data_IF_455888523873
#
_entry.id   IF_455888523873
#
_cell.length_a   1.000
_cell.length_b   1.000
_cell.length_c   1.000
_cell.angle_alpha   90.00
_cell.angle_beta   90.00
_cell.angle_gamma   90.00
#
_symmetry.space_group_name_H-M   'P 1'
#
loop_
_entity.id
_entity.type
_entity.pdbx_description
1 polymer ?
#
# COMPACT_ATOMS: atom_id res chain seq x y z
N UNK A 1 -35.60 -5.55 16.55
CA UNK A 1 -36.79 -4.66 15.79
C UNK A 1 -35.59 -4.11 14.56
N UNK A 2 -36.32 -3.88 13.68
CA UNK A 2 -35.96 -3.37 12.27
C UNK A 2 -34.24 -3.10 12.17
N UNK A 3 -34.20 -2.07 13.02
CA UNK A 3 -32.57 -1.18 13.37
C UNK A 3 -31.87 -2.47 13.28
N UNK A 4 -32.04 -3.02 14.59
CA UNK A 4 -31.09 -4.33 14.65
C UNK A 4 -30.63 -5.37 14.22
N UNK A 5 -31.63 -5.70 13.11
CA UNK A 5 -31.58 -6.64 12.35
C UNK A 5 -30.41 -6.15 11.08
N UNK A 6 -30.84 -5.17 10.41
CA UNK A 6 -30.12 -4.12 9.65
C UNK A 6 -28.47 -4.49 10.20
N UNK A 7 -28.23 -3.72 11.49
CA UNK A 7 -27.02 -3.06 11.75
C UNK A 7 -26.04 -4.71 11.78
N UNK A 8 -27.17 -5.56 12.08
CA UNK A 8 -26.69 -7.12 11.92
C UNK A 8 -26.17 -7.77 10.85
N UNK A 9 -27.30 -7.27 9.68
CA UNK A 9 -26.95 -7.82 8.54
C UNK A 9 -25.57 -6.90 7.57
N UNK A 10 -25.22 -5.80 8.01
CA UNK A 10 -24.43 -5.07 7.00
C UNK A 10 -23.07 -6.08 8.11
N UNK A 11 -23.00 -6.24 9.11
CA UNK A 11 -21.87 -6.48 9.72
C UNK A 11 -21.76 -7.73 9.20
N UNK A 12 -22.10 -9.18 9.03
CA UNK A 12 -22.26 -10.28 8.46
C UNK A 12 -21.74 -9.82 7.09
N UNK A 13 -22.01 -9.22 6.35
CA UNK A 13 -21.45 -8.52 4.94
C UNK A 13 -20.52 -8.35 4.92
N UNK A 14 -20.15 -7.33 5.90
CA UNK A 14 -18.78 -6.76 5.77
C UNK A 14 -17.99 -7.64 6.62
N UNK A 15 -17.88 -8.53 7.33
CA UNK A 15 -17.03 -9.68 8.14
C UNK A 15 -16.89 -10.98 6.76
N UNK A 16 -17.97 -11.38 6.14
CA UNK A 16 -17.62 -12.09 4.64
C UNK A 16 -16.72 -11.55 3.88
N UNK A 17 -16.70 -10.16 3.46
CA UNK A 17 -16.19 -9.72 2.51
C UNK A 17 -14.48 -9.19 3.24
N UNK A 18 -14.37 -9.44 4.20
CA UNK A 18 -13.02 -9.32 5.14
C UNK A 18 -12.50 -10.19 5.12
N UNK A 19 -13.46 -11.69 5.14
CA UNK A 19 -12.95 -13.22 5.28
C UNK A 19 -12.12 -13.47 3.50
N UNK A 20 -13.37 -13.11 2.59
CA UNK A 20 -13.16 -12.88 0.93
C UNK A 20 -11.69 -12.92 0.45
N UNK A 21 -11.59 -11.14 1.07
CA UNK A 21 -10.71 -10.40 0.82
C UNK A 21 -9.55 -10.67 1.65
N UNK A 22 -9.40 -11.44 2.67
CA UNK A 22 -8.36 -11.73 3.17
C UNK A 22 -7.63 -13.16 2.31
N UNK A 23 -8.37 -13.77 1.84
CA UNK A 23 -7.88 -15.09 1.50
C UNK A 23 -7.08 -14.52 0.03
N UNK A 24 -8.01 -13.70 -0.56
CA UNK A 24 -7.34 -13.13 -2.17
C UNK A 24 -6.28 -12.72 -2.16
N UNK A 25 -6.12 -11.27 -0.59
CA UNK A 25 -5.16 -10.88 -0.33
C UNK A 25 -3.71 -11.83 -0.20
N UNK A 26 -3.68 -12.95 0.59
CA UNK A 26 -2.48 -13.99 0.92
C UNK A 26 -2.40 -14.91 -0.14
N UNK A 27 -2.98 -15.19 -0.82
CA UNK A 27 -2.82 -15.91 -2.08
C UNK A 27 -2.27 -14.99 -3.50
N UNK A 28 -2.50 -13.50 -3.02
CA UNK A 28 -1.97 -12.38 -4.23
C UNK A 28 -0.28 -12.48 -3.00
N UNK A 29 -0.21 -12.10 -2.14
CA UNK A 29 1.00 -12.06 -1.74
C UNK A 29 1.85 -13.01 -1.75
N UNK A 30 1.20 -14.13 -1.99
CA UNK A 30 1.94 -15.98 -1.61
C UNK A 30 2.83 -15.84 -3.11
N UNK A 31 1.81 -15.67 -4.33
CA UNK A 31 2.40 -15.66 -5.64
C UNK A 31 3.03 -14.55 -6.03
N UNK A 32 2.71 -13.38 -5.66
CA UNK A 32 3.80 -12.56 -5.56
C UNK A 32 5.12 -12.45 -5.38
N UNK A 33 5.97 -13.13 -4.20
CA UNK A 33 7.09 -13.08 -3.75
C UNK A 33 8.08 -14.63 -4.69
N UNK A 34 7.11 -15.26 -5.24
CA UNK A 34 7.41 -16.26 -5.61
C UNK A 34 8.03 -15.52 -7.29
N UNK A 35 7.41 -14.39 -8.00
CA UNK A 35 7.81 -14.21 -9.03
C UNK A 35 10.00 -13.43 -8.56
N UNK A 36 10.16 -13.11 -10.23
CA UNK A 36 11.64 -12.88 -10.00
C UNK A 36 11.61 -11.68 -9.66
N UNK A 37 12.98 -11.66 -8.93
CA UNK A 37 13.14 -10.04 -8.76
C UNK A 37 11.93 -9.15 -7.59
N UNK A 38 11.91 -9.95 -6.71
CA UNK A 38 10.95 -9.24 -5.35
C UNK A 38 11.81 -9.75 -4.77
N UNK A 39 11.80 -8.45 -3.57
CA UNK A 39 12.11 -8.74 -1.93
C UNK A 39 11.29 -8.93 -1.14
N UNK A 40 11.28 -10.05 -0.13
CA UNK A 40 10.17 -10.07 1.44
C UNK A 40 11.23 -9.56 2.36
N UNK A 41 10.45 -8.44 2.63
CA UNK A 41 10.92 -7.92 4.40
C UNK A 41 10.40 -8.99 5.66
N UNK A 42 10.95 -9.02 6.41
CA UNK A 42 10.31 -9.72 7.41
C UNK A 42 8.71 -9.27 8.10
N UNK A 43 8.44 -7.70 7.88
CA UNK A 43 6.84 -7.71 7.85
C UNK A 43 5.92 -8.30 7.14
N UNK A 44 6.85 -9.23 5.85
CA UNK A 44 5.29 -9.57 5.01
C UNK A 44 5.79 -8.53 3.91
N UNK A 45 5.96 -6.93 3.75
CA UNK A 45 6.02 -6.39 2.96
C UNK A 45 6.82 -6.97 1.66
N UNK A 46 6.90 -6.58 0.58
CA UNK A 46 7.31 -6.93 -0.72
C UNK A 46 7.89 -5.98 -1.66
N UNK A 47 8.55 -5.84 -2.21
CA UNK A 47 9.35 -5.09 -2.79
C UNK A 47 9.76 -4.94 -4.60
N UNK A 48 9.87 -4.18 -5.71
CA UNK A 48 10.57 -4.75 -6.67
C UNK A 48 10.73 -3.59 -7.27
N UNK A 49 12.78 -3.51 -7.11
CA UNK A 49 13.19 -2.32 -7.61
C UNK A 49 13.11 -1.93 -9.42
N UNK A 50 12.80 -0.97 -9.40
CA UNK A 50 12.44 -0.31 -11.11
C UNK A 50 13.23 0.00 -11.45
N UNK A 51 13.65 1.13 -11.03
CA UNK A 51 15.22 2.20 -11.10
C UNK A 51 15.44 2.01 -9.64
N UNK A 52 16.82 2.22 -9.80
CA UNK A 52 18.19 2.42 -8.64
C UNK A 52 18.77 3.64 -8.69
N UNK A 53 18.20 4.43 -7.97
CA UNK A 53 18.58 6.00 -7.75
C UNK A 53 19.93 5.85 -6.93
N UNK A 54 20.68 7.19 -6.91
CA UNK A 54 21.71 7.20 -6.32
C UNK A 54 22.07 8.34 -5.07
N UNK A 55 20.59 9.05 -4.87
CA UNK A 55 20.89 10.39 -4.12
C UNK A 55 20.55 9.57 -2.32
N UNK A 56 19.99 10.73 -1.65
CA UNK A 56 20.44 10.64 -0.02
C UNK A 56 19.10 9.82 0.24
N UNK A 57 19.02 9.41 1.19
CA UNK A 57 17.46 8.33 2.17
C UNK A 57 16.79 9.21 2.80
N UNK A 58 15.83 8.90 2.92
CA UNK A 58 14.78 9.47 4.00
C UNK A 58 15.41 9.29 5.30
N UNK A 59 15.05 9.76 6.44
CA UNK A 59 14.79 9.07 8.19
C UNK A 59 13.27 9.02 8.43
N UNK A 60 12.50 8.42 9.33
CA UNK A 60 11.47 8.64 9.76
C UNK A 60 11.17 9.75 10.10
N UNK A 61 11.72 10.93 10.16
CA UNK A 61 11.24 12.14 10.22
C UNK A 61 11.39 13.33 8.75
N UNK A 62 11.67 12.36 8.08
CA UNK A 62 11.82 13.31 6.97
C UNK A 62 10.65 13.69 6.31
N UNK A 63 10.81 15.01 5.24
CA UNK A 63 9.99 15.04 4.74
C UNK A 63 10.15 14.52 3.23
N UNK A 64 9.28 13.73 2.58
CA UNK A 64 9.60 13.04 1.10
C UNK A 64 8.47 13.82 0.03
N UNK A 65 9.15 13.80 -1.06
CA UNK A 65 8.01 14.30 -2.23
C UNK A 65 8.53 13.33 -3.10
N UNK A 66 6.81 12.62 -3.74
CA UNK A 66 7.39 11.39 -4.47
C UNK A 66 6.09 11.64 -5.47
N UNK A 67 6.46 10.96 -6.28
CA UNK A 67 5.20 9.94 -7.66
C UNK A 67 4.60 9.04 -7.46
N UNK A 68 3.71 8.90 -7.25
CA UNK A 68 3.00 7.52 -6.72
C UNK A 68 2.04 7.15 -7.43
N UNK A 69 1.59 5.93 -7.47
CA UNK A 69 0.21 5.41 -8.11
C UNK A 69 -0.13 4.00 -7.08
N UNK A 70 -1.50 3.78 -6.70
CA UNK A 70 -1.70 2.76 -5.68
C UNK A 70 -3.13 1.93 -6.33
N UNK A 71 -2.83 0.89 -6.57
CA UNK A 71 -4.17 -0.28 -6.81
C UNK A 71 -4.27 -1.14 -5.60
N UNK A 72 -5.52 -1.62 -6.29
CA UNK A 72 -5.85 -3.26 -5.19
C UNK A 72 -5.18 -3.97 -5.99
N UNK A 73 -5.09 -4.96 -5.79
CA UNK A 73 -4.42 -6.49 -6.03
C UNK A 73 -5.12 -6.98 -7.22
N UNK A 74 -6.33 -6.47 -7.61
CA UNK A 74 -6.73 -6.67 -8.73
C UNK A 74 -6.65 -5.68 -10.03
N UNK A 75 -5.54 -4.64 -9.75
CA UNK A 75 -5.53 -4.08 -10.78
C UNK A 75 -6.22 -2.41 -10.88
N UNK A 76 -7.34 -2.33 -10.03
CA UNK A 76 -7.84 -1.15 -10.02
C UNK A 76 -7.55 -0.27 -9.51
N UNK A 77 -7.06 0.64 -9.64
CA UNK A 77 -6.33 2.18 -9.51
C UNK A 77 -7.28 2.97 -8.58
N UNK A 78 -6.68 2.94 -7.54
CA UNK A 78 -7.98 4.25 -6.42
C UNK A 78 -6.82 5.17 -5.66
N UNK A 79 -5.45 5.51 -6.62
CA UNK A 79 -5.06 7.16 -6.22
C UNK A 79 -3.54 7.36 -7.43
N UNK A 80 -3.37 8.20 -7.23
CA UNK A 80 -2.35 8.60 -8.65
C UNK A 80 -1.90 9.57 -8.32
N UNK A 81 -0.68 10.29 -8.11
CA UNK A 81 0.07 11.35 -8.58
C UNK A 81 -0.14 12.22 -9.78
N UNK A 82 0.89 10.79 -10.64
CA UNK A 82 0.82 11.09 -12.14
C UNK A 82 -0.76 11.69 -12.59
N UNK A 83 -2.10 11.27 -12.24
CA UNK A 83 -2.80 11.80 -13.12
C UNK A 83 -3.48 13.02 -12.71
N UNK A 84 -2.89 13.53 -11.42
CA UNK A 84 -2.65 14.93 -11.00
C UNK A 84 -2.01 15.50 -12.10
N UNK A 85 -1.02 15.17 -12.42
CA UNK A 85 -0.17 15.92 -12.46
C UNK A 85 1.21 16.30 -12.05
N UNK A 86 0.97 16.09 -10.47
CA UNK A 86 1.90 16.82 -9.69
C UNK A 86 2.12 15.96 -8.73
N UNK A 87 3.52 15.83 -8.41
CA UNK A 87 4.23 15.14 -7.19
C UNK A 87 3.41 15.56 -5.67
N UNK A 88 3.52 14.77 -4.90
CA UNK A 88 2.38 14.77 -3.56
C UNK A 88 4.02 15.15 -2.48
N UNK A 89 3.82 15.54 -1.40
CA UNK A 89 4.55 15.77 -0.38
C UNK A 89 4.04 15.17 0.78
N UNK A 90 4.78 14.55 1.41
CA UNK A 90 4.61 13.49 2.59
C UNK A 90 5.78 13.67 3.70
N UNK A 91 4.85 13.85 4.90
CA UNK A 91 6.14 12.97 6.38
C UNK A 91 5.90 12.12 6.49
N UNK A 92 7.44 11.32 6.64
CA UNK A 92 7.45 9.90 6.51
C UNK A 92 6.76 9.39 7.82
N UNK A 93 6.68 10.03 9.13
CA UNK A 93 6.04 9.45 10.22
C UNK A 93 4.61 9.50 9.84
N UNK A 94 3.74 10.39 9.10
CA UNK A 94 2.61 10.61 9.19
C UNK A 94 1.37 9.49 7.94
N UNK A 95 2.36 8.77 7.02
CA UNK A 95 1.69 7.90 5.98
C UNK A 95 1.64 6.61 6.55
N UNK A 96 0.69 5.80 5.85
CA UNK A 96 0.75 4.59 6.39
C UNK A 96 1.59 3.02 6.59
N UNK A 97 1.87 2.84 7.44
CA UNK A 97 2.58 1.67 7.84
C UNK A 97 3.83 0.84 7.20
N UNK A 98 2.86 0.88 5.89
CA UNK A 98 3.93 0.12 5.00
C UNK A 98 4.99 1.25 4.03
N UNK A 99 4.49 2.30 4.20
CA UNK A 99 5.26 3.30 3.61
C UNK A 99 6.02 3.89 4.74
N UNK A 100 5.91 3.92 5.63
CA UNK A 100 6.94 4.67 6.75
C UNK A 100 8.12 3.13 6.65
N UNK A 101 7.54 1.74 6.51
CA UNK A 101 8.88 0.78 6.99
C UNK A 101 10.00 1.22 5.58
N UNK A 102 9.01 1.22 3.72
CA UNK A 102 9.44 1.06 2.69
C UNK A 102 9.91 2.39 2.74
N UNK A 103 9.97 3.72 2.82
CA UNK A 103 10.31 5.07 2.37
C UNK A 103 11.78 5.46 3.03
N UNK A 104 11.92 4.85 4.39
CA UNK A 104 13.79 4.91 4.91
C UNK A 104 14.62 3.81 3.85
N UNK A 105 13.95 3.31 3.82
CA UNK A 105 14.88 2.43 2.66
C UNK A 105 14.86 2.35 1.38
N UNK A 106 14.42 3.68 0.53
CA UNK A 106 14.71 4.03 -0.71
C UNK A 106 15.32 5.72 -0.73
N UNK A 107 16.11 5.65 -1.70
CA UNK A 107 17.16 6.70 -2.41
C UNK A 107 16.42 7.67 -3.21
N UNK A 108 16.97 8.71 -3.71
CA UNK A 108 15.97 9.97 -4.25
C UNK A 108 16.94 9.28 -5.30
N UNK A 109 16.03 9.25 -6.24
CA UNK A 109 15.93 8.84 -8.23
C UNK A 109 15.17 7.32 -8.09
N UNK A 110 15.28 6.92 -6.59
CA UNK A 110 14.51 5.19 -6.80
C UNK A 110 13.14 5.23 -7.18
N UNK A 111 12.79 4.07 -8.17
CA UNK A 111 11.50 3.82 -8.47
C UNK A 111 11.28 2.33 -7.94
N UNK A 112 10.70 2.07 -7.31
CA UNK A 112 9.83 0.94 -6.15
C UNK A 112 8.32 0.43 -7.04
N UNK A 113 8.10 -0.82 -6.89
CA UNK A 113 7.13 -1.17 -6.97
C UNK A 113 6.66 -2.04 -5.46
N UNK A 114 5.53 -1.72 -4.82
CA UNK A 114 5.60 -1.97 -3.42
C UNK A 114 4.55 -2.64 -2.94
N UNK A 115 4.50 -4.12 -2.67
CA UNK A 115 3.10 -4.65 -2.58
C UNK A 115 3.14 -4.89 -0.74
N UNK A 116 1.80 -4.15 -0.46
CA UNK A 116 1.86 -4.18 0.94
C UNK A 116 0.64 -5.02 0.94
N UNK A 117 0.97 -6.13 2.29
CA UNK A 117 -0.27 -6.80 2.86
C UNK A 117 -1.11 -6.03 3.85
N UNK A 118 -2.38 -6.54 4.03
CA UNK A 118 -3.48 -5.67 4.52
C UNK A 118 -2.98 -5.10 5.92
N UNK A 119 -2.09 -5.74 6.70
CA UNK A 119 -1.89 -5.36 8.00
C UNK A 119 -1.24 -3.83 7.88
N UNK A 120 -0.15 -4.16 6.71
CA UNK A 120 0.74 -2.55 6.69
C UNK A 120 0.07 -1.70 5.89
N UNK A 121 -1.21 -1.82 5.84
CA UNK A 121 -2.18 -0.63 4.45
C UNK A 121 -3.32 -0.25 5.63
N UNK A 122 -4.45 -0.55 4.97
CA UNK A 122 -5.68 -0.06 5.77
C UNK A 122 -6.54 -0.93 6.66
N UNK A 123 -5.68 -2.55 6.53
CA UNK A 123 -6.42 -3.42 7.51
C UNK A 123 -7.92 -3.46 7.50
N UNK A 124 -8.44 -4.05 8.12
CA UNK A 124 -9.78 -4.45 8.55
C UNK A 124 -10.47 -3.50 8.18
N UNK A 125 -10.48 -2.68 8.59
CA UNK A 125 -11.03 -0.64 8.69
C UNK A 125 -11.03 -1.04 7.06
N UNK A 126 -10.14 -0.91 5.99
CA UNK A 126 -10.09 -0.55 4.77
C UNK A 126 -9.95 1.22 4.70
N UNK A 127 -10.49 1.61 3.24
CA UNK A 127 -10.27 2.60 3.15
C UNK A 127 -11.76 3.07 1.90
N UNK A 128 -12.78 3.27 2.35
CA UNK A 128 -14.28 3.41 1.60
C UNK A 128 -14.01 5.05 1.24
N UNK A 129 -14.36 4.69 -0.50
CA UNK A 129 -15.40 3.65 -1.02
C UNK A 129 -14.16 2.43 -1.97
N UNK A 130 -13.32 2.89 -2.03
CA UNK A 130 -12.83 1.89 -2.36
C UNK A 130 -12.00 0.76 -1.75
N UNK A 131 -11.10 0.80 -1.18
CA UNK A 131 -10.72 0.19 -0.38
C UNK A 131 -11.51 -0.40 0.89
N UNK A 132 -11.86 -1.99 0.06
CA UNK A 132 -12.43 -3.03 1.02
C UNK A 132 -11.55 -3.38 2.51
N UNK A 133 -11.88 -3.79 2.93
CA UNK A 133 -11.43 -4.53 4.67
C UNK A 133 -10.36 -5.65 4.26
N UNK A 134 -9.02 -5.52 5.08
CA UNK A 134 -8.20 -6.74 4.19
C UNK A 134 -7.62 -6.63 3.09
N UNK A 135 -7.07 -5.49 2.32
CA UNK A 135 -7.15 -6.28 0.73
C UNK A 135 -5.84 -5.55 0.78
N UNK A 136 -5.30 -6.10 0.35
CA UNK A 136 -3.66 -6.04 -0.40
C UNK A 136 -3.52 -4.84 -1.42
N UNK A 137 -2.33 -4.60 -1.06
CA UNK A 137 -2.05 -3.10 -2.10
C UNK A 137 -0.82 -2.83 -3.00
N UNK A 138 -0.83 -2.05 -4.06
CA UNK A 138 -0.38 -2.24 -4.89
C UNK A 138 0.10 -0.98 -4.89
N UNK A 139 2.11 -0.41 -4.68
CA UNK A 139 1.95 1.07 -5.24
C UNK A 139 3.20 0.88 -6.30
N UNK A 140 3.23 1.92 -6.68
CA UNK A 140 4.38 2.34 -7.92
C UNK A 140 5.02 3.73 -6.91
N UNK A 141 6.16 3.64 -6.67
CA UNK A 141 6.89 4.69 -5.18
C UNK A 141 8.25 5.05 -6.75
N UNK A 142 8.22 6.58 -6.70
CA UNK A 142 9.31 7.48 -7.10
C UNK A 142 9.36 8.49 -6.54
N UNK A 143 10.60 7.73 -5.81
CA UNK A 143 11.17 9.29 -4.83
C UNK A 143 11.76 10.36 -5.27
N UNK A 144 11.44 11.22 -5.10
CA UNK A 144 11.98 12.77 -6.37
C UNK A 144 13.08 13.52 -5.03
N UNK A 145 11.94 13.89 -3.79
CA UNK A 145 13.31 14.60 -3.34
C UNK A 145 13.30 14.13 -1.64
N UNK A 146 14.28 14.71 -0.55
CA UNK A 146 13.81 14.15 0.31
C UNK A 146 14.46 15.93 1.42
N UNK A 147 13.55 16.31 2.42
CA UNK A 147 14.16 17.39 3.24
C UNK A 147 14.18 17.18 4.33
#
# INVERSE_FOLDING_TARGET
AMREKMVGEARVKFEAMARENKVKSDRFMAENRAKKGIVVLPSGIQYRVIEDGAGRKPTTTSQVTVHYRGSLSSGLEFDSSFARGQPASFKVDTVIDGWKEILPLMKIGDHWQVFLPPEKAYGMRGQAPVIGPNEALVFDIKLIDVK
#
